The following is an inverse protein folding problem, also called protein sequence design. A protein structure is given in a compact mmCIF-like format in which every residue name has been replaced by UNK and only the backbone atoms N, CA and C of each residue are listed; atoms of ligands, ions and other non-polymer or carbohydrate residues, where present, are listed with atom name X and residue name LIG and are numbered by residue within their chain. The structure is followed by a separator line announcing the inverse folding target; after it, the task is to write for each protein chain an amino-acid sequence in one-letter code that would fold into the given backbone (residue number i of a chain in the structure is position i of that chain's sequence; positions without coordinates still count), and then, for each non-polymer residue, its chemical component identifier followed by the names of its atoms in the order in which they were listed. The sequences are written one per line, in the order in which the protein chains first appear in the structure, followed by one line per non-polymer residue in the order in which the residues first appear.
data_IF_621528950704
#
_entry.id   IF_621528950704
#
_cell.length_a   1.000
_cell.length_b   1.000
_cell.length_c   1.000
_cell.angle_alpha   90.00
_cell.angle_beta   90.00
_cell.angle_gamma   90.00
#
_symmetry.space_group_name_H-M   'P 1'
#
loop_
_entity.id
_entity.type
_entity.pdbx_description
1 polymer ?
#
# COMPACT_ATOMS: atom_id res chain seq x y z
N UNK A 1 -8.65 2.65 -16.55
CA UNK A 1 -9.88 2.25 -16.29
C UNK A 1 -9.89 1.04 -15.42
N UNK A 2 -8.53 0.53 -15.14
CA UNK A 2 -8.72 -0.26 -13.69
C UNK A 2 -9.07 0.24 -12.69
N UNK A 3 -8.48 1.63 -12.08
CA UNK A 3 -8.95 2.84 -11.22
C UNK A 3 -10.21 2.72 -10.98
N UNK A 4 -11.28 3.03 -11.95
CA UNK A 4 -12.53 2.87 -11.43
C UNK A 4 -13.28 1.61 -11.43
N UNK A 5 -12.36 0.52 -11.25
CA UNK A 5 -12.65 -0.67 -10.98
C UNK A 5 -12.22 -0.72 -9.07
N UNK A 6 -11.08 -0.10 -8.99
CA UNK A 6 -10.46 0.02 -7.80
C UNK A 6 -11.21 0.51 -6.57
N UNK A 7 -11.61 1.94 -6.96
CA UNK A 7 -12.70 2.84 -5.87
C UNK A 7 -13.87 2.56 -6.55
N UNK A 8 -14.65 1.90 -7.19
CA UNK A 8 -15.88 1.55 -7.97
C UNK A 8 -16.62 3.19 -7.45
N UNK A 9 -16.30 3.88 -8.29
CA UNK A 9 -16.76 5.28 -8.88
C UNK A 9 -16.62 6.15 -7.71
N UNK A 10 -15.80 6.20 -6.25
CA UNK A 10 -15.72 6.50 -5.34
C UNK A 10 -14.60 7.43 -4.95
N UNK A 11 -14.17 8.57 -4.63
CA UNK A 11 -13.00 9.18 -4.42
C UNK A 11 -11.90 8.67 -4.54
N UNK A 12 -10.97 9.62 -5.55
CA UNK A 12 -9.74 9.06 -5.17
C UNK A 12 -8.99 9.80 -4.03
N UNK A 13 -8.74 8.81 -2.85
CA UNK A 13 -8.23 9.15 -1.52
C UNK A 13 -6.71 9.71 -1.67
N UNK A 14 -6.04 9.00 -2.37
CA UNK A 14 -4.68 9.36 -2.52
C UNK A 14 -4.16 9.31 -4.12
N UNK A 15 -3.22 9.90 -4.70
CA UNK A 15 -2.54 10.38 -5.70
C UNK A 15 -2.27 9.35 -6.78
N UNK A 16 -2.80 8.44 -7.77
CA UNK A 16 -2.33 7.69 -8.30
C UNK A 16 -1.30 7.60 -8.73
N UNK A 17 -0.22 8.34 -8.85
CA UNK A 17 1.37 8.05 -8.41
C UNK A 17 1.38 7.54 -7.58
N UNK A 18 1.48 7.47 -6.40
CA UNK A 18 1.33 6.80 -4.58
C UNK A 18 1.02 5.70 -5.15
N UNK A 19 -0.51 5.31 -5.38
CA UNK A 19 -0.62 3.91 -5.53
C UNK A 19 -0.07 2.45 -6.04
N UNK A 20 0.61 3.37 -7.51
CA UNK A 20 1.41 2.29 -8.79
C UNK A 20 2.79 2.07 -7.52
N UNK A 21 3.14 2.79 -6.88
CA UNK A 21 4.71 2.48 -5.85
C UNK A 21 4.49 1.13 -5.61
N UNK A 22 5.43 0.45 -5.44
CA UNK A 22 5.87 -0.71 -4.69
C UNK A 22 4.96 -0.56 -3.24
N UNK A 23 4.89 -1.72 -2.22
CA UNK A 23 4.10 -1.39 -0.71
C UNK A 23 5.29 -1.42 0.11
N UNK A 24 6.57 -1.51 -0.30
CA UNK A 24 8.24 -0.80 0.41
C UNK A 24 8.40 0.39 0.08
N UNK A 25 7.29 0.88 -0.81
CA UNK A 25 7.81 2.52 -1.51
C UNK A 25 6.35 3.15 -0.81
N UNK A 26 5.16 2.95 0.58
CA UNK A 26 4.33 3.21 0.32
C UNK A 26 3.66 3.15 -0.13
N UNK A 27 3.14 2.41 -1.86
CA UNK A 27 2.38 1.92 -2.81
C UNK A 27 1.22 0.93 -2.32
N UNK A 28 0.72 0.58 -3.13
CA UNK A 28 0.03 -0.54 -3.65
C UNK A 28 0.26 -1.85 -4.32
N UNK A 29 1.18 -1.48 -5.52
CA UNK A 29 1.84 -1.83 -6.53
C UNK A 29 0.73 -2.24 -7.15
N UNK A 30 -0.08 -1.40 -7.54
CA UNK A 30 -1.70 -1.31 -8.48
C UNK A 30 -0.99 -1.27 -9.91
N UNK A 31 -1.10 -2.28 -10.65
CA UNK A 31 -0.85 -2.33 -12.14
C UNK A 31 -1.40 -0.92 -12.35
N UNK A 32 0.04 0.12 -13.42
CA UNK A 32 0.34 0.68 -14.63
C UNK A 32 0.03 -0.05 -15.72
N UNK A 33 -1.79 0.22 -16.29
CA UNK A 33 -1.81 -0.63 -17.42
C UNK A 33 -1.65 0.03 -18.48
N UNK A 34 -1.13 1.57 -18.70
CA UNK A 34 -0.47 2.22 -19.63
C UNK A 34 0.94 1.79 -19.70
N UNK A 35 1.41 2.05 -18.93
CA UNK A 35 3.31 1.23 -18.74
C UNK A 35 3.40 -0.19 -18.99
N UNK A 36 2.43 -0.90 -18.65
CA UNK A 36 2.31 -1.95 -18.71
C UNK A 36 2.27 -2.30 -19.98
N UNK A 37 1.53 -1.65 -21.25
CA UNK A 37 0.94 -2.01 -22.50
C UNK A 37 2.28 -1.87 -23.78
N UNK A 38 3.13 -0.01 -22.70
CA UNK A 38 3.89 0.99 -23.35
C UNK A 38 5.56 -0.79 -23.63
N UNK A 39 5.58 -1.02 -22.11
CA UNK A 39 6.78 -1.83 -22.28
C UNK A 39 6.70 -3.02 -22.57
N UNK A 40 5.07 -3.72 -23.05
CA UNK A 40 5.08 -5.11 -23.70
C UNK A 40 5.50 -4.69 -25.55
N UNK A 41 4.30 -3.70 -25.82
CA UNK A 41 4.93 -2.97 -27.03
C UNK A 41 6.53 -2.67 -27.31
N UNK A 42 7.05 -2.22 -26.44
CA UNK A 42 8.91 -2.27 -26.23
C UNK A 42 8.82 -3.33 -26.83
N UNK A 43 9.05 -3.88 -25.48
CA UNK A 43 9.51 -5.96 -25.83
C UNK A 43 9.60 -6.45 -27.29
N UNK A 44 8.02 -6.45 -27.56
CA UNK A 44 7.58 -6.98 -29.13
C UNK A 44 8.44 -6.31 -30.18
N UNK A 45 8.43 -5.05 -30.34
CA UNK A 45 8.70 -3.89 -31.33
C UNK A 45 10.58 -4.50 -31.65
N UNK A 46 10.83 -4.79 -30.61
CA UNK A 46 12.89 -5.42 -29.97
C UNK A 46 13.10 -6.29 -30.44
N UNK A 47 11.72 -7.19 -30.14
CA UNK A 47 12.08 -8.58 -30.72
C UNK A 47 11.97 -9.08 -32.27
N UNK A 48 10.91 -8.00 -32.72
CA UNK A 48 10.47 -8.05 -34.10
C UNK A 48 11.09 -7.42 -34.75
N UNK A 49 12.25 -6.70 -34.44
CA UNK A 49 13.29 -6.07 -35.05
C UNK A 49 14.46 -7.26 -35.47
N UNK A 50 14.55 -8.41 -35.05
CA UNK A 50 15.66 -9.32 -34.90
C UNK A 50 14.94 -10.60 -36.17
N UNK A 51 13.80 -10.37 -36.38
CA UNK A 51 13.12 -11.25 -37.51
C UNK A 51 13.44 -10.52 -38.70
N UNK A 52 14.41 -11.33 -39.32
CA UNK A 52 15.08 -10.83 -40.27
C UNK A 52 14.01 -11.11 -41.86
N UNK A 53 13.65 -12.57 -41.56
CA UNK A 53 12.84 -12.66 -42.76
C UNK A 53 11.15 -12.74 -42.45
N UNK A 54 11.11 -11.70 -41.74
CA UNK A 54 9.52 -11.18 -41.74
C UNK A 54 8.87 -9.97 -42.04
N UNK A 55 7.66 -10.14 -42.70
CA UNK A 55 7.47 -8.99 -43.17
C UNK A 55 7.36 -8.09 -41.52
N UNK A 56 6.67 -8.51 -40.53
CA UNK A 56 6.59 -7.70 -39.03
C UNK A 56 7.72 -7.18 -38.52
N UNK A 57 9.50 -7.84 -39.26
CA UNK A 57 10.27 -7.34 -38.74
C UNK A 57 10.77 -5.81 -39.23
N UNK A 58 10.67 -6.63 -41.01
CA UNK A 58 10.87 -5.23 -41.79
C UNK A 58 9.76 -4.10 -41.61
N UNK A 59 8.90 -3.79 -41.35
CA UNK A 59 7.76 -2.92 -40.91
C UNK A 59 8.37 -2.50 -39.00
N UNK A 60 9.24 -3.22 -38.37
CA UNK A 60 9.39 -2.51 -37.51
C UNK A 60 10.33 -2.05 -37.34
N UNK A 61 11.62 -2.32 -38.13
CA UNK A 61 13.21 -1.65 -39.04
C UNK A 61 12.85 -0.15 -39.26
N UNK A 62 12.11 -0.17 -40.62
CA UNK A 62 11.44 0.69 -41.17
C UNK A 62 11.00 1.62 -40.45
N UNK A 63 9.84 1.67 -38.84
CA UNK A 63 9.50 2.71 -38.69
C UNK A 63 10.12 3.08 -37.31
N UNK A 64 10.91 2.17 -36.31
CA UNK A 64 11.37 2.44 -35.28
C UNK A 64 13.38 2.38 -35.35
N UNK A 65 13.81 1.88 -36.54
CA UNK A 65 15.45 2.18 -36.95
C UNK A 65 15.48 3.42 -36.62
N UNK A 66 15.31 4.77 -36.43
CA UNK A 66 15.80 6.35 -36.43
C UNK A 66 15.62 6.12 -34.57
N UNK A 67 14.68 5.71 -33.89
CA UNK A 67 14.77 5.57 -31.98
C UNK A 67 15.33 4.37 -32.01
N UNK A 68 15.87 3.39 -32.09
CA UNK A 68 16.46 2.29 -32.02
C UNK A 68 18.19 2.39 -31.78
N UNK A 69 18.32 3.31 -33.85
CA UNK A 69 19.56 3.52 -33.00
C UNK A 69 20.53 4.97 -32.25
N UNK A 70 19.30 5.83 -32.31
CA UNK A 70 19.47 6.59 -30.61
C UNK A 70 19.32 6.04 -29.78
N UNK A 71 19.28 4.65 -29.23
CA UNK A 71 19.37 3.73 -28.32
C UNK A 71 20.51 2.75 -28.11
N UNK A 72 20.96 3.08 -29.01
CA UNK A 72 22.07 1.87 -29.79
C UNK A 72 21.69 0.73 -29.50
N UNK A 73 20.36 0.68 -29.79
CA UNK A 73 19.82 -0.89 -30.20
C UNK A 73 20.40 -1.62 -31.35
N UNK A 74 20.53 -0.62 -32.96
CA UNK A 74 20.99 -0.59 -33.82
C UNK A 74 21.92 -0.07 -34.58
N UNK A 75 22.61 -0.63 -35.27
CA UNK A 75 23.92 0.47 -36.54
C UNK A 75 23.53 0.91 -36.93
N UNK A 76 24.42 2.00 -37.39
CA UNK A 76 23.66 2.80 -38.47
C UNK A 76 24.35 1.91 -39.72
N UNK A 77 23.08 1.87 -40.40
CA UNK A 77 23.06 0.98 -42.02
C UNK A 77 22.17 2.20 -42.98
N UNK A 78 22.66 2.78 -44.17
CA UNK A 78 21.77 3.52 -44.91
C UNK A 78 21.74 2.94 -45.99
N UNK A 79 22.22 1.30 -46.23
CA UNK A 79 21.13 0.97 -47.47
C UNK A 79 19.88 0.25 -47.29
N UNK A 80 19.40 0.50 -45.54
CA UNK A 80 18.11 0.29 -45.67
C UNK A 80 17.14 1.10 -45.50
N UNK A 81 15.98 1.33 -46.23
CA UNK A 81 15.34 2.84 -45.67
C UNK A 81 14.94 2.98 -44.47
N UNK A 82 14.21 3.79 -44.22
CA UNK A 82 12.82 4.01 -43.00
C UNK A 82 12.43 5.18 -42.61
N UNK A 83 11.37 5.24 -42.13
CA UNK A 83 10.51 6.76 -41.95
C UNK A 83 11.17 7.27 -40.71
N UNK A 84 10.62 8.75 -41.46
CA UNK A 84 11.18 10.07 -40.59
C UNK A 84 9.58 10.65 -39.65
N UNK A 85 8.62 10.22 -40.33
CA UNK A 85 7.26 10.33 -39.40
C UNK A 85 6.40 8.69 -39.34
N UNK A 86 7.18 8.00 -38.38
CA UNK A 86 6.70 6.88 -37.71
C UNK A 86 5.44 6.73 -37.27
N UNK A 87 4.18 5.87 -37.23
CA UNK A 87 3.45 5.80 -36.69
C UNK A 87 2.79 5.90 -35.48
N UNK A 88 1.58 6.67 -34.91
CA UNK A 88 1.96 7.29 -33.63
C UNK A 88 2.07 6.25 -32.30
N UNK A 89 2.45 4.92 -32.58
CA UNK A 89 2.57 3.96 -31.60
C UNK A 89 3.89 3.86 -31.42
N UNK A 90 4.56 4.04 -32.60
CA UNK A 90 5.96 3.61 -32.66
C UNK A 90 6.18 4.97 -31.61
N UNK A 91 6.09 6.29 -32.10
CA UNK A 91 6.47 7.35 -31.28
C UNK A 91 6.00 7.48 -29.90
N UNK A 92 5.12 6.69 -29.48
CA UNK A 92 4.37 6.57 -27.91
C UNK A 92 5.94 5.52 -27.23
N UNK A 93 6.06 4.55 -28.15
CA UNK A 93 7.16 3.69 -27.44
C UNK A 93 8.32 4.14 -26.88
N UNK A 94 8.74 5.61 -28.03
CA UNK A 94 9.85 6.06 -28.68
C UNK A 94 9.92 6.91 -27.02
N UNK A 95 8.99 7.79 -26.71
CA UNK A 95 8.80 8.70 -26.03
C UNK A 95 9.14 8.32 -24.66
N UNK A 96 8.01 6.89 -24.24
CA UNK A 96 8.26 6.13 -23.58
C UNK A 96 9.53 6.36 -23.16
N UNK A 97 10.41 5.10 -23.78
CA UNK A 97 11.65 4.61 -23.40
C UNK A 97 12.56 6.00 -23.31
N UNK A 98 12.44 7.14 -23.96
CA UNK A 98 13.48 8.10 -23.59
C UNK A 98 12.74 8.58 -22.16
N UNK A 99 11.19 9.30 -22.45
CA UNK A 99 11.15 9.32 -20.64
C UNK A 99 11.25 9.08 -19.55
N UNK A 100 11.48 7.35 -19.42
CA UNK A 100 11.80 6.84 -18.75
C UNK A 100 13.25 6.29 -18.38
N UNK A 101 13.81 7.08 -19.28
CA UNK A 101 15.34 7.06 -19.08
C UNK A 101 15.88 6.08 -19.24
N UNK A 102 15.53 4.93 -19.85
CA UNK A 102 15.55 3.10 -20.37
C UNK A 102 17.25 3.21 -20.55
N UNK A 103 18.56 2.42 -20.37
CA UNK A 103 19.84 1.98 -20.68
C UNK A 103 20.19 2.34 -21.95
N UNK A 104 20.81 2.45 -22.35
CA UNK A 104 21.48 2.36 -24.04
C UNK A 104 22.26 1.42 -23.79
N UNK A 105 21.30 0.15 -24.34
CA UNK A 105 22.03 -1.18 -24.24
C UNK A 105 21.71 -2.26 -25.34
N UNK A 106 22.06 -3.55 -25.29
CA UNK A 106 21.38 -4.67 -26.60
C UNK A 106 19.90 -4.65 -26.43
N UNK A 107 19.80 -5.70 -27.42
CA UNK A 107 18.08 -5.84 -27.85
C UNK A 107 17.80 -6.69 -26.66
N UNK A 108 18.58 -7.59 -25.66
CA UNK A 108 18.07 -8.45 -24.94
C UNK A 108 17.38 -7.79 -23.69
N UNK A 109 18.28 -6.59 -23.26
CA UNK A 109 18.10 -5.60 -22.35
C UNK A 109 16.75 -5.15 -21.53
N UNK A 110 15.97 -5.41 -23.42
CA UNK A 110 14.35 -4.43 -23.03
C UNK A 110 13.56 -5.36 -22.88
N UNK A 111 13.89 -6.52 -22.09
CA UNK A 111 12.38 -6.96 -22.13
C UNK A 111 11.27 -6.53 -20.98
N UNK A 112 10.23 -6.76 -20.87
CA UNK A 112 9.15 -6.30 -19.66
C UNK A 112 9.51 -6.31 -18.24
N UNK A 113 10.43 -7.61 -17.88
CA UNK A 113 10.65 -7.77 -16.82
C UNK A 113 12.01 -7.11 -16.31
N UNK A 114 13.05 -6.70 -17.52
CA UNK A 114 13.79 -6.00 -17.07
C UNK A 114 13.47 -4.59 -17.11
N UNK A 115 12.73 -3.97 -18.19
CA UNK A 115 11.80 -2.72 -18.05
C UNK A 115 11.36 -2.13 -16.83
N UNK A 116 10.41 -3.01 -16.56
CA UNK A 116 9.91 -2.90 -14.82
C UNK A 116 10.81 -2.64 -13.76
N UNK A 117 11.42 -3.67 -13.80
CA UNK A 117 12.47 -3.48 -12.52
C UNK A 117 13.67 -2.20 -12.63
N UNK A 118 14.08 -1.50 -13.97
CA UNK A 118 14.70 -0.36 -14.09
C UNK A 118 13.31 0.81 -13.45
N UNK A 119 12.33 0.50 -13.91
CA UNK A 119 10.81 1.71 -13.86
C UNK A 119 10.86 1.53 -11.93
N UNK A 120 10.97 0.39 -11.17
CA UNK A 120 10.90 0.43 -10.21
C UNK A 120 12.48 0.77 -9.00
N UNK A 121 13.14 0.76 -9.72
CA UNK A 121 14.69 1.11 -9.16
C UNK A 121 15.16 2.45 -9.03
N UNK A 122 14.19 3.40 -9.85
CA UNK A 122 14.19 4.95 -9.95
C UNK A 122 13.07 5.22 -8.69
N UNK A 123 12.25 4.40 -8.62
CA UNK A 123 10.59 4.62 -7.28
C UNK A 123 11.32 5.03 -6.21
N UNK A 124 10.82 6.65 -5.88
CA UNK A 124 11.46 7.28 -4.04
C UNK A 124 10.44 6.73 -4.21
N UNK A 125 10.73 6.64 -2.23
CA UNK A 125 9.97 6.23 -1.56
C UNK A 125 8.79 7.28 -1.30
N UNK A 126 7.81 7.12 -0.75
CA UNK A 126 6.73 7.86 -0.29
C UNK A 126 6.73 8.34 1.28
N UNK A 127 6.99 9.40 1.99
CA UNK A 127 6.92 9.64 3.10
C UNK A 127 5.42 9.53 4.05
N UNK A 128 5.15 8.63 5.19
CA UNK A 128 4.33 8.99 5.46
C UNK A 128 4.06 10.15 5.77
N UNK A 129 1.88 10.46 5.86
CA UNK A 129 1.86 11.72 5.95
C UNK A 129 1.33 11.61 7.73
N UNK A 130 2.11 13.04 8.19
CA UNK A 130 1.67 13.07 9.87
C UNK A 130 3.11 13.01 10.70
N UNK A 131 3.60 13.41 11.54
CA UNK A 131 4.80 14.05 12.54
C UNK A 131 5.18 12.76 12.82
N UNK A 132 6.12 12.38 12.08
CA UNK A 132 6.71 11.02 13.15
C UNK A 132 8.25 10.72 13.23
N UNK A 133 8.85 10.36 14.07
CA UNK A 133 10.32 10.36 13.95
C UNK A 133 10.62 8.68 13.72
N UNK A 134 10.24 7.67 13.20
CA UNK A 134 10.16 6.42 12.86
C UNK A 134 11.40 6.66 10.98
N UNK A 135 11.35 6.10 10.88
CA UNK A 135 12.00 5.86 9.09
C UNK A 135 10.87 5.48 8.40
N UNK A 136 10.46 5.97 7.47
CA UNK A 136 9.72 5.38 6.44
C UNK A 136 9.99 3.88 6.12
N UNK A 137 10.87 3.19 6.05
CA UNK A 137 11.04 1.84 5.51
C UNK A 137 10.49 0.87 6.61
N UNK A 138 10.44 1.10 7.86
CA UNK A 138 10.26 0.48 8.92
C UNK A 138 8.64 0.55 9.15
N UNK A 139 8.24 2.18 9.09
CA UNK A 139 6.81 2.13 8.95
C UNK A 139 5.85 1.27 7.98
N UNK A 140 6.56 1.45 6.44
CA UNK A 140 5.86 0.75 5.78
C UNK A 140 6.11 -0.49 5.87
N UNK A 141 7.40 -1.69 6.21
CA UNK A 141 7.43 -2.93 6.42
C UNK A 141 6.28 -3.27 7.87
N UNK A 142 6.17 -2.59 8.88
CA UNK A 142 5.55 -2.40 9.53
C UNK A 142 3.90 -2.67 9.23
N UNK A 143 3.31 -1.32 7.98
CA UNK A 143 1.94 -1.35 7.76
C UNK A 143 1.40 -2.95 7.04
N UNK A 144 2.89 -3.60 6.08
CA UNK A 144 2.55 -4.24 5.25
C UNK A 144 2.57 -5.84 6.10
N UNK A 145 3.17 -6.07 7.43
CA UNK A 145 3.68 -7.06 7.94
C UNK A 145 2.30 -8.21 7.74
N UNK A 146 3.23 -9.37 7.79
CA UNK A 146 2.54 -10.69 7.11
C UNK A 146 1.77 -11.39 8.31
N UNK A 147 1.86 -10.56 9.42
CA UNK A 147 0.85 -10.96 10.87
C UNK A 147 -0.12 -9.75 11.18
N UNK A 148 -0.33 -9.14 9.94
CA UNK A 148 -1.49 -8.78 9.64
C UNK A 148 -3.03 -9.20 8.48
N UNK A 149 -4.28 -9.05 8.62
CA UNK A 149 -4.87 -9.69 7.80
C UNK A 149 -5.19 -8.32 6.88
N UNK A 150 -5.81 -8.77 5.39
CA UNK A 150 -5.56 -7.87 4.58
C UNK A 150 -6.39 -6.55 5.06
N UNK A 151 -7.95 -6.67 5.79
CA UNK A 151 -8.33 -5.37 6.42
C UNK A 151 -7.50 -4.53 7.12
N UNK A 152 -6.79 -4.96 8.13
CA UNK A 152 -5.63 -4.28 9.12
C UNK A 152 -4.94 -3.52 8.01
N UNK A 153 -4.18 -4.51 6.98
CA UNK A 153 -3.51 -4.24 6.19
C UNK A 153 -3.77 -2.37 5.53
N UNK A 154 -5.01 -2.68 4.99
CA UNK A 154 -5.64 -1.58 4.89
C UNK A 154 -5.97 -0.58 5.27
N UNK A 155 -6.41 -0.66 6.93
CA UNK A 155 -6.38 0.36 8.07
C UNK A 155 -5.74 1.12 8.05
N UNK A 156 -4.36 0.29 8.46
CA UNK A 156 -3.03 0.64 8.50
C UNK A 156 -1.91 1.84 7.28
N UNK A 157 -2.35 0.75 6.22
CA UNK A 157 -1.82 1.71 4.93
C UNK A 157 -2.55 3.09 4.98
N UNK A 158 -3.83 3.29 4.89
CA UNK A 158 -4.41 4.17 4.87
C UNK A 158 -4.20 5.28 6.37
N UNK A 159 -4.22 4.66 7.40
CA UNK A 159 -3.54 5.71 8.35
C UNK A 159 -2.34 6.12 8.10
N UNK A 160 -1.62 5.47 8.06
CA UNK A 160 0.11 6.01 7.19
C UNK A 160 -0.07 6.89 6.67
N UNK A 161 -0.61 6.68 5.50
CA UNK A 161 -1.15 7.68 4.69
C UNK A 161 -1.94 9.12 4.78
N UNK A 162 -2.32 8.76 6.25
CA UNK A 162 -3.97 10.13 6.61
C UNK A 162 -4.82 10.12 5.86
N UNK A 163 -5.07 8.94 5.37
CA UNK A 163 -6.08 8.92 3.92
C UNK A 163 -7.25 8.14 4.53
N UNK A 164 -7.41 7.63 5.73
CA UNK A 164 -8.87 6.81 5.87
C UNK A 164 -10.13 8.26 5.99
N UNK A 165 -11.01 7.86 5.73
CA UNK A 165 -12.22 8.41 5.33
C UNK A 165 -13.07 9.26 6.63
N UNK A 166 -12.18 9.80 7.70
CA UNK A 166 -12.59 10.18 8.86
C UNK A 166 -13.51 11.90 8.23
N UNK A 167 -13.66 12.56 9.22
CA UNK A 167 -14.59 13.65 9.19
C UNK A 167 -14.01 14.60 8.42
N UNK A 168 -12.80 14.81 9.19
CA UNK A 168 -11.54 15.75 8.99
C UNK A 168 -10.96 15.68 7.48
N UNK A 169 -10.83 14.75 6.53
CA UNK A 169 -10.73 14.07 5.52
C UNK A 169 -11.79 14.27 4.85
N UNK A 170 -13.21 14.10 4.70
CA UNK A 170 -13.87 14.21 4.41
C UNK A 170 -14.70 15.42 3.77
N UNK A 171 -14.01 17.04 5.10
CA UNK A 171 -14.73 17.67 5.14
C UNK A 171 -13.62 18.81 4.19
N UNK A 172 -12.23 18.47 4.30
CA UNK A 172 -11.35 18.81 3.13
C UNK A 172 -11.36 18.69 1.74
N UNK A 173 -12.55 17.76 1.56
CA UNK A 173 -12.65 17.41 0.11
C UNK A 173 -14.58 18.05 -0.25
N UNK A 174 -14.76 18.57 0.70
CA UNK A 174 -16.20 18.84 0.59
C UNK A 174 -17.55 17.86 0.62
N UNK A 175 -16.98 16.51 1.29
CA UNK A 175 -18.00 15.46 1.51
C UNK A 175 -18.34 15.15 2.42
N UNK A 176 -18.25 15.93 3.56
CA UNK A 176 -19.00 15.98 4.74
C UNK A 176 -18.74 17.74 5.30
N UNK A 177 -20.14 17.86 6.20
CA UNK A 177 -21.08 19.37 6.85
C UNK A 177 -19.99 19.71 7.48
N UNK A 178 -19.28 18.56 8.41
CA UNK A 178 -18.31 18.94 9.41
C UNK A 178 -16.96 17.82 9.78
N UNK A 179 -16.14 18.90 10.51
CA UNK A 179 -14.61 17.87 10.44
C UNK A 179 -14.88 17.16 12.07
N UNK A 180 -16.46 18.09 12.94
CA UNK A 180 -16.22 17.51 14.19
C UNK A 180 -16.48 15.67 14.26
N UNK A 181 -15.96 15.08 15.82
CA UNK A 181 -15.91 13.63 15.80
C UNK A 181 -17.48 13.64 16.39
N UNK A 182 -17.76 12.24 15.29
CA UNK A 182 -19.00 11.45 15.56
C UNK A 182 -19.29 11.18 16.85
N UNK A 183 -18.47 10.77 17.41
CA UNK A 183 -18.64 10.69 19.08
C UNK A 183 -19.19 11.63 19.58
N UNK A 184 -19.16 12.81 19.54
CA UNK A 184 -19.41 13.98 19.95
C UNK A 184 -18.42 14.27 21.15
N UNK A 185 -17.51 14.12 20.89
CA UNK A 185 -16.40 15.03 21.43
C UNK A 185 -16.10 16.08 20.48
N UNK A 186 -15.77 17.31 20.97
CA UNK A 186 -15.32 18.82 20.43
C UNK A 186 -14.60 19.05 19.30
N UNK A 187 -13.25 17.96 19.25
CA UNK A 187 -12.54 18.08 18.30
C UNK A 187 -12.69 17.31 17.10
N UNK A 188 -11.96 17.83 15.74
CA UNK A 188 -11.94 17.30 14.68
C UNK A 188 -11.40 15.90 14.36
N UNK A 189 -12.30 14.93 13.59
CA UNK A 189 -11.96 13.88 13.81
C UNK A 189 -10.56 13.47 12.75
N UNK A 190 -9.77 13.63 12.77
CA UNK A 190 -8.18 12.97 12.38
C UNK A 190 -8.16 11.77 12.46
N UNK A 191 -7.00 11.00 11.84
CA UNK A 191 -6.68 9.85 11.88
C UNK A 191 -5.95 9.14 13.74
N UNK A 192 -5.17 10.41 14.04
CA UNK A 192 -4.58 10.45 15.14
C UNK A 192 -5.62 10.87 16.40
N UNK A 193 -6.57 11.58 15.79
CA UNK A 193 -7.96 11.72 16.79
C UNK A 193 -8.93 10.36 16.94
N UNK A 194 -8.77 9.41 16.35
CA UNK A 194 -9.42 8.54 15.85
C UNK A 194 -8.98 7.01 16.70
N UNK A 195 -8.05 7.07 16.45
CA UNK A 195 -7.18 6.12 17.01
C UNK A 195 -6.52 5.94 18.45
N UNK A 196 -6.25 7.83 18.94
CA UNK A 196 -5.41 7.33 20.27
C UNK A 196 -6.31 8.55 21.24
N UNK A 197 -6.75 9.95 20.59
CA UNK A 197 -6.97 10.79 21.09
C UNK A 197 -8.20 11.01 21.46
N UNK A 198 -9.13 10.69 20.92
CA UNK A 198 -10.57 10.57 21.34
C UNK A 198 -10.69 9.67 22.84
N UNK A 199 -12.16 10.33 23.06
CA UNK A 199 -12.86 9.83 24.80
C UNK A 199 -13.18 8.16 24.60
N UNK A 200 -13.54 7.85 23.57
CA UNK A 200 -13.80 6.33 23.44
C UNK A 200 -12.90 5.65 22.76
N UNK A 201 -11.64 6.36 22.03
CA UNK A 201 -10.61 5.54 21.95
C UNK A 201 -9.47 5.56 23.55
N UNK A 202 -9.48 6.10 23.78
CA UNK A 202 -8.50 6.18 25.75
C UNK A 202 -9.26 5.45 26.40
N UNK A 203 -10.81 5.20 26.41
CA UNK A 203 -11.40 4.45 27.51
C UNK A 203 -11.35 2.62 26.48
N UNK A 204 -11.31 2.15 25.59
CA UNK A 204 -11.58 0.97 24.88
C UNK A 204 -9.23 0.37 25.00
N UNK A 205 -8.45 1.66 24.60
CA UNK A 205 -7.54 1.04 24.64
C UNK A 205 -7.25 1.01 26.77
N UNK A 206 -7.76 1.37 27.29
CA UNK A 206 -7.17 1.60 28.84
C UNK A 206 -8.37 0.20 29.00
N UNK A 207 -9.46 -0.42 28.96
CA UNK A 207 -9.98 -1.80 29.16
C UNK A 207 -9.35 -2.53 28.70
N UNK A 208 -8.76 -2.64 27.04
CA UNK A 208 -7.90 -3.67 26.44
C UNK A 208 -6.88 -3.91 27.18
N UNK A 209 -6.02 -2.94 27.52
CA UNK A 209 -4.42 -2.82 27.96
C UNK A 209 -4.68 -3.76 29.05
N UNK A 210 -5.80 -2.89 29.94
CA UNK A 210 -6.18 -3.94 31.71
C UNK A 210 -6.25 -5.27 31.73
N UNK A 211 -6.77 -5.60 30.68
CA UNK A 211 -7.43 -7.05 30.27
C UNK A 211 -5.78 -7.68 29.49
N UNK A 212 -5.24 -7.12 28.76
CA UNK A 212 -4.23 -8.17 28.15
C UNK A 212 -2.66 -7.92 29.50
N UNK A 213 -2.67 -7.05 29.86
CA UNK A 213 -1.71 -6.65 30.68
C UNK A 213 -1.14 -7.81 31.73
N UNK A 214 -2.42 -8.67 32.76
CA UNK A 214 -2.43 -9.84 33.19
C UNK A 214 -1.44 -10.83 32.83
N UNK A 215 -1.12 -11.02 31.12
CA UNK A 215 -0.34 -12.00 30.57
C UNK A 215 1.01 -11.56 29.88
N UNK A 216 1.37 -10.22 30.10
CA UNK A 216 2.24 -9.42 29.45
C UNK A 216 2.33 -9.15 27.84
N UNK A 217 1.15 -8.91 27.26
CA UNK A 217 0.56 -9.44 26.08
C UNK A 217 1.10 -8.39 25.40
N UNK A 218 0.81 -6.88 25.75
CA UNK A 218 0.90 -5.58 25.53
C UNK A 218 1.38 -4.47 26.10
N UNK A 219 2.25 -4.00 27.04
CA UNK A 219 3.29 -2.95 28.14
C UNK A 219 2.34 -2.03 27.49
N UNK A 220 2.06 -1.52 28.69
CA UNK A 220 0.78 -0.19 28.73
C UNK A 220 2.47 0.70 28.14
N UNK A 221 3.65 0.66 28.02
CA UNK A 221 5.27 1.32 27.94
C UNK A 221 4.94 1.60 26.27
N UNK A 222 4.37 0.10 25.65
CA UNK A 222 5.07 0.18 24.00
C UNK A 222 3.17 0.83 23.77
N UNK A 223 2.85 1.79 23.94
CA UNK A 223 1.90 2.13 23.49
C UNK A 223 1.97 3.61 22.98
N UNK A 224 2.20 4.27 22.47
CA UNK A 224 2.18 5.69 22.13
C UNK A 224 1.17 6.25 20.65
N UNK A 225 0.81 7.39 20.59
CA UNK A 225 0.15 7.81 19.48
C UNK A 225 1.11 7.26 18.15
N UNK A 226 1.71 7.33 18.04
CA UNK A 226 3.22 7.49 17.18
C UNK A 226 3.34 6.14 16.99
N UNK A 227 3.08 4.70 17.96
CA UNK A 227 3.32 3.42 18.02
C UNK A 227 1.92 2.72 17.54
N UNK A 228 1.09 3.58 18.31
CA UNK A 228 -0.34 2.73 17.07
C UNK A 228 -0.41 3.37 15.98
N UNK A 229 0.14 4.35 15.25
CA UNK A 229 -0.45 4.73 14.03
C UNK A 229 0.79 3.69 13.07
N UNK A 230 1.84 4.05 13.55
CA UNK A 230 3.43 3.24 12.50
C UNK A 230 3.58 1.83 12.42
N UNK A 231 3.35 1.57 14.00
CA UNK A 231 3.64 0.48 14.79
C UNK A 231 5.39 0.70 15.82
N UNK A 232 5.87 -0.89 16.04
CA UNK A 232 6.91 -0.53 17.05
C UNK A 232 8.46 0.07 15.90
N UNK A 233 9.15 0.62 16.73
CA UNK A 233 9.81 1.57 16.37
C UNK A 233 11.27 0.56 15.47
N UNK A 234 11.55 -0.79 16.41
CA UNK A 234 12.50 -1.76 15.74
C UNK A 234 11.84 -2.41 14.42
N UNK A 235 10.66 -1.88 14.23
CA UNK A 235 10.05 -2.88 13.33
C UNK A 235 9.56 -4.38 13.84
N UNK A 236 8.35 -5.03 13.41
CA UNK A 236 8.05 -6.21 13.56
C UNK A 236 9.03 -7.42 13.65
N UNK A 237 10.28 -7.49 13.97
CA UNK A 237 11.31 -8.30 13.99
C UNK A 237 11.04 -9.85 15.05
N UNK A 238 10.37 -9.32 15.81
CA UNK A 238 10.31 -10.59 16.71
C UNK A 238 8.64 -10.74 16.81
N UNK A 239 8.43 -12.53 17.37
CA UNK A 239 6.92 -12.61 16.87
C UNK A 239 6.16 -11.61 18.95
N UNK A 240 7.08 -11.73 19.46
CA UNK A 240 6.24 -10.32 20.26
C UNK A 240 5.63 -9.36 19.90
N UNK A 241 6.99 -8.65 18.98
CA UNK A 241 6.74 -7.47 18.29
C UNK A 241 5.22 -7.61 17.57
N UNK A 242 5.29 -8.61 16.75
CA UNK A 242 4.52 -8.85 15.72
C UNK A 242 2.92 -8.60 16.89
N UNK A 243 2.62 -9.92 17.52
CA UNK A 243 1.54 -9.86 18.21
C UNK A 243 1.38 -9.01 18.75
N UNK A 244 1.54 -7.91 19.43
CA UNK A 244 1.83 -6.59 20.02
C UNK A 244 0.87 -5.74 18.97
N UNK A 245 2.13 -5.74 17.84
CA UNK A 245 1.50 -5.28 16.51
C UNK A 245 -0.25 -5.91 15.90
N UNK A 246 -0.48 -6.56 16.28
CA UNK A 246 -1.62 -7.39 15.77
C UNK A 246 -2.60 -7.11 16.70
N UNK A 247 -2.77 -6.53 17.79
CA UNK A 247 -3.22 -6.74 19.29
C UNK A 247 -3.40 -5.23 18.83
N UNK A 248 -2.39 -4.07 18.22
CA UNK A 248 -3.37 -2.93 17.78
C UNK A 248 -4.38 -2.59 16.84
N UNK A 249 -3.65 -3.23 15.86
CA UNK A 249 -4.32 -3.44 14.78
C UNK A 249 -5.82 -4.03 14.73
N UNK A 250 -6.24 -5.07 15.87
CA UNK A 250 -7.70 -5.36 16.07
C UNK A 250 -8.22 -4.09 16.88
N UNK A 251 -7.63 -3.56 17.82
CA UNK A 251 -8.14 -2.39 18.72
C UNK A 251 -8.27 -1.32 16.87
N UNK A 252 -7.22 -0.87 16.49
CA UNK A 252 -8.02 -0.23 15.32
C UNK A 252 -8.98 0.15 14.24
N UNK A 253 -8.87 -1.75 13.73
CA UNK A 253 -10.08 -2.28 13.36
C UNK A 253 -11.59 -2.37 14.23
N UNK A 254 -11.50 -2.45 15.04
CA UNK A 254 -12.71 -2.33 16.32
C UNK A 254 -13.24 -0.70 16.36
N UNK A 255 -12.30 -0.14 16.50
CA UNK A 255 -12.45 1.58 16.39
C UNK A 255 -12.95 2.46 15.50
N UNK A 256 -12.49 1.55 13.96
CA UNK A 256 -12.88 2.18 12.85
C UNK A 256 -14.14 1.10 12.58
N UNK A 257 -14.63 0.44 13.44
CA UNK A 257 -16.01 -0.31 12.54
C UNK A 257 -17.06 0.66 13.55
N UNK A 258 -16.72 0.88 14.99
CA UNK A 258 -17.15 1.52 15.75
C UNK A 258 -17.90 2.53 15.26
N UNK A 259 -16.83 3.72 15.22
CA UNK A 259 -17.04 4.74 14.09
C UNK A 259 -17.84 4.90 13.04
N UNK A 260 -17.96 3.77 11.75
CA UNK A 260 -18.42 3.50 10.96
C UNK A 260 -20.20 3.09 11.44
N UNK A 261 -20.28 2.30 12.56
CA UNK A 261 -21.92 2.46 12.77
C UNK A 261 -22.38 3.61 13.51
N UNK A 262 -21.52 4.50 14.37
CA UNK A 262 -22.00 6.02 14.47
C UNK A 262 -22.22 6.90 13.22
N UNK A 263 -21.59 6.74 12.37
CA UNK A 263 -21.49 7.68 11.12
C UNK A 263 -22.72 6.63 10.31
N UNK A 264 -23.18 5.66 10.02
CA UNK A 264 -23.86 4.98 9.26
C UNK A 264 -25.39 4.88 9.46
N UNK A 265 -24.82 4.13 10.57
CA UNK A 265 -26.18 3.57 11.54
C UNK A 265 -27.04 4.67 12.55
N UNK A 266 -25.99 5.67 12.54
CA UNK A 266 -26.48 6.91 13.84
C UNK A 266 -26.36 6.16 15.45
N UNK A 267 -26.49 4.97 15.53
CA UNK A 267 -25.70 3.68 16.76
C UNK A 267 -24.65 3.87 17.44
N UNK A 268 -24.42 4.37 18.66
CA UNK A 268 -23.65 4.19 19.47
C UNK A 268 -23.32 2.75 20.09
N UNK A 269 -21.98 2.47 19.80
CA UNK A 269 -21.27 1.26 20.75
C UNK A 269 -20.67 1.75 21.85
N UNK A 270 -21.23 1.06 23.14
CA UNK A 270 -20.69 1.16 24.41
C UNK A 270 -19.37 0.55 24.32
N UNK A 271 -18.25 1.17 25.33
CA UNK A 271 -16.20 0.65 24.95
C UNK A 271 -16.82 -0.98 25.87
N UNK A 272 -17.35 -1.46 26.22
CA UNK A 272 -17.18 -2.69 27.42
C UNK A 272 -17.45 -3.87 25.90
N UNK A 273 -18.38 -3.37 25.13
CA UNK A 273 -18.92 -4.27 24.19
C UNK A 273 -18.01 -4.16 22.85
N UNK A 274 -17.04 -2.97 22.53
CA UNK A 274 -15.96 -3.02 21.89
C UNK A 274 -14.54 -3.48 22.80
N UNK A 275 -14.84 -4.01 23.69
CA UNK A 275 -13.78 -4.27 24.08
C UNK A 275 -13.88 -6.22 24.32
N UNK A 276 -15.29 -6.17 24.56
CA UNK A 276 -15.47 -7.82 24.30
C UNK A 276 -15.19 -8.32 23.06
N UNK A 277 -15.55 -6.97 21.68
CA UNK A 277 -15.26 -7.60 19.93
C UNK A 277 -13.98 -7.91 20.09
N UNK A 278 -13.01 -6.67 20.55
CA UNK A 278 -11.31 -7.08 20.70
C UNK A 278 -10.96 -8.52 21.50
N UNK A 279 -11.49 -8.93 22.10
CA UNK A 279 -11.19 -10.27 22.76
C UNK A 279 -11.70 -11.00 21.98
N UNK A 280 -12.90 -11.16 21.49
CA UNK A 280 -13.24 -12.41 20.13
C UNK A 280 -12.58 -12.23 18.91
N UNK A 281 -12.15 -11.25 18.78
CA UNK A 281 -11.15 -11.53 17.26
C UNK A 281 -9.68 -11.55 17.69
N UNK A 282 -9.31 -11.38 19.06
CA UNK A 282 -8.37 -11.89 19.23
C UNK A 282 -8.36 -13.92 19.49
N UNK A 283 -9.41 -13.77 20.34
CA UNK A 283 -9.42 -15.51 19.99
C UNK A 283 -9.53 -16.28 18.85
N UNK A 284 -10.83 -15.84 17.85
CA UNK A 284 -10.47 -16.26 16.37
C UNK A 284 -9.51 -16.16 15.63
N UNK A 285 -8.33 -15.30 15.89
CA UNK A 285 -6.85 -15.24 15.35
C UNK A 285 -6.22 -16.00 15.50
N UNK A 286 -6.39 -16.69 17.02
CA UNK A 286 -5.62 -17.81 17.77
C UNK A 286 -6.02 -18.76 17.24
N UNK A 287 -7.58 -19.28 17.11
CA UNK A 287 -7.80 -20.32 16.43
C UNK A 287 -7.23 -20.56 15.09
N UNK A 288 -7.44 -19.56 14.10
CA UNK A 288 -7.34 -19.72 12.79
C UNK A 288 -5.75 -19.85 12.95
N UNK A 289 -4.89 -19.10 13.97
CA UNK A 289 -3.15 -19.77 13.76
C UNK A 289 -2.85 -21.12 14.06
N UNK A 290 -4.25 -21.75 14.93
CA UNK A 290 -3.92 -22.99 15.49
C UNK A 290 -4.71 -23.78 14.14
N UNK A 291 -5.59 -23.88 14.05
CA UNK A 291 -5.95 -24.65 12.77
C UNK A 291 -4.79 -24.87 11.52
N UNK A 292 -4.05 -23.54 11.37
CA UNK A 292 -3.39 -23.50 10.51
C UNK A 292 -1.69 -24.00 11.24
N UNK A 293 -1.00 -23.82 11.57
CA UNK A 293 -0.08 -24.66 12.30
C UNK A 293 -0.34 -24.69 14.10
N UNK A 294 -0.10 -25.42 15.03
CA UNK A 294 -0.25 -25.45 16.59
C UNK A 294 1.12 -24.70 16.87
N UNK A 295 2.37 -25.58 16.42
CA UNK A 295 3.44 -25.10 17.01
C UNK A 295 3.76 -23.27 16.86
N UNK A 296 3.19 -22.81 15.67
CA UNK A 296 3.01 -21.44 15.31
C UNK A 296 2.22 -20.51 16.21
N UNK A 297 1.04 -21.20 16.68
CA UNK A 297 0.50 -20.71 17.10
C UNK A 297 0.61 -20.65 18.45
N UNK A 298 1.47 -21.74 19.09
CA UNK A 298 1.72 -21.30 20.54
C UNK A 298 2.97 -19.86 20.21
N UNK A 299 3.86 -20.20 19.33
CA UNK A 299 5.03 -19.08 19.69
C UNK A 299 3.87 -17.85 19.13
N UNK A 300 3.53 -17.75 18.73
CA UNK A 300 2.58 -16.65 18.13
C UNK A 300 1.64 -15.99 19.58
N UNK A 301 1.15 -16.71 20.08
CA UNK A 301 0.30 -16.15 20.81
C UNK A 301 0.36 -16.66 22.62
N UNK A 302 1.30 -17.41 22.61
CA UNK A 302 1.76 -17.54 24.12
C UNK A 302 1.11 -18.36 24.79
N UNK A 303 0.19 -19.85 24.34
CA UNK A 303 -0.88 -20.09 24.54
C UNK A 303 -0.63 -20.50 26.00
N UNK A 304 0.18 -20.76 26.56
CA UNK A 304 0.34 -21.27 27.67
C UNK A 304 -0.17 -20.29 28.97
N UNK A 305 -0.43 -18.61 28.44
CA UNK A 305 -0.45 -18.04 29.41
C UNK A 305 -2.39 -17.36 29.36
N UNK A 306 -2.94 -18.53 28.73
CA UNK A 306 -4.32 -17.57 28.38
C UNK A 306 -5.54 -18.44 29.20
N UNK A 307 -5.31 -18.99 29.84
CA UNK A 307 -6.33 -20.21 31.52
C UNK A 307 -6.37 -18.94 31.61
#
# INVERSE_FOLDING_TARGET
MAFRFVWGSTMEKLKRATLLKEERNGGRGVPDIVNIILMQGLATLVQNTQKVDKASGTFARYYATPFLRTMGLCALDLTIPYSWDPPYVYRALRDFAFGAGLPRAGLTLWSYKIVMAHLRSKETMTLPRGSTTLDPPIIWANVLNKCLNNKQKDIAWMSAHMCLPTRSFMFKQHLALTERCPHGCTDSEHVYHLFWECSVARRVWGLVVSSVSRNRLLPRSSLTAESVLYGPRGGCRTPELQRQWRIVNIVKQVLWEARNIKVYQKTSVDPVTLRRRTQNLLQDGVMVDFAKDKCLAREKWGVDHWK
#
